data_IF_425279984317
#
_entry.id   IF_425279984317
#
_cell.length_a   1.000
_cell.length_b   1.000
_cell.length_c   1.000
_cell.angle_alpha   90.00
_cell.angle_beta   90.00
_cell.angle_gamma   90.00
#
_symmetry.space_group_name_H-M   'P 1'
#
loop_
_entity.id
_entity.type
_entity.pdbx_description
1 polymer ?
#
# COMPACT_ATOMS: atom_id res chain seq x y z
N UNK A 1 1.93 7.52 17.64
CA UNK A 1 0.95 6.50 18.83
C UNK A 1 -0.48 7.43 19.23
N UNK A 2 -0.58 7.87 18.74
CA UNK A 2 -1.89 9.40 19.03
C UNK A 2 -2.82 9.10 17.31
N UNK A 3 -2.15 9.28 16.63
CA UNK A 3 -2.99 9.03 15.23
C UNK A 3 -3.48 7.50 15.30
N UNK A 4 -2.93 6.29 15.19
CA UNK A 4 -3.86 5.14 15.04
C UNK A 4 -4.98 5.10 16.16
N UNK A 5 -4.70 5.57 17.42
CA UNK A 5 -5.89 5.62 18.52
C UNK A 5 -6.98 6.72 17.89
N UNK A 6 -6.55 7.61 17.29
CA UNK A 6 -7.49 8.74 17.04
C UNK A 6 -8.51 7.73 15.63
N UNK A 7 -7.60 6.93 15.13
CA UNK A 7 -8.63 6.61 13.62
C UNK A 7 -9.17 5.36 14.24
N UNK A 8 -9.08 4.79 15.57
CA UNK A 8 -9.66 3.58 16.22
C UNK A 8 -10.64 3.97 16.72
N UNK A 9 -10.73 5.80 17.05
CA UNK A 9 -11.56 5.71 18.16
C UNK A 9 -12.87 6.60 17.78
N UNK A 10 -12.53 7.34 16.13
CA UNK A 10 -13.66 7.73 15.18
C UNK A 10 -14.78 6.23 14.60
N UNK A 11 -14.35 5.05 14.69
CA UNK A 11 -15.14 4.15 14.53
C UNK A 11 -15.75 3.87 15.79
N UNK A 12 -17.38 3.55 15.34
CA UNK A 12 -18.40 4.08 16.41
C UNK A 12 -18.63 2.50 17.21
N UNK A 13 -17.93 1.56 17.24
CA UNK A 13 -17.99 0.10 17.65
C UNK A 13 -17.14 -0.67 18.17
N UNK A 14 -15.81 -0.12 18.44
CA UNK A 14 -14.98 -0.19 19.55
C UNK A 14 -15.30 -0.37 20.74
N UNK A 15 -15.78 -0.15 21.57
CA UNK A 15 -16.40 -0.03 22.85
C UNK A 15 -16.02 -1.24 23.91
N UNK A 16 -16.18 -2.59 23.28
CA UNK A 16 -16.28 -3.64 24.41
C UNK A 16 -15.08 -4.23 24.14
N UNK A 17 -13.87 -4.01 25.10
CA UNK A 17 -12.72 -4.96 25.58
C UNK A 17 -11.93 -5.13 24.83
N UNK A 18 -11.42 -3.74 24.26
CA UNK A 18 -10.19 -3.73 23.74
C UNK A 18 -9.02 -3.88 24.63
N UNK A 19 -8.08 -5.55 23.83
CA UNK A 19 -6.70 -5.71 24.78
C UNK A 19 -5.67 -4.57 24.53
N UNK A 20 -4.97 -4.09 25.59
CA UNK A 20 -3.84 -3.15 25.92
C UNK A 20 -3.25 -2.59 24.33
N UNK A 21 -4.15 -1.39 23.84
CA UNK A 21 -3.45 -1.42 22.05
C UNK A 21 -2.31 -0.39 22.62
N UNK A 22 -1.70 -0.13 23.36
CA UNK A 22 -0.88 0.71 23.17
C UNK A 22 1.07 -0.32 23.84
N UNK A 23 -0.25 -1.70 24.34
CA UNK A 23 1.58 -2.79 24.10
C UNK A 23 1.14 -2.84 22.68
N UNK A 24 -0.18 -3.40 21.77
CA UNK A 24 -0.04 -3.97 20.81
C UNK A 24 0.65 -3.07 19.32
N UNK A 25 0.75 -1.51 19.57
CA UNK A 25 1.00 -0.38 19.07
C UNK A 25 2.68 -0.29 19.36
N UNK A 26 3.22 -0.57 20.00
CA UNK A 26 4.38 -0.42 21.01
C UNK A 26 5.20 -0.44 19.36
N UNK A 27 5.90 1.15 19.21
CA UNK A 27 6.21 1.78 18.18
C UNK A 27 7.09 1.00 17.12
N UNK A 28 7.83 -0.17 18.16
CA UNK A 28 8.99 -0.95 17.85
C UNK A 28 8.34 -1.94 16.41
N UNK A 29 7.09 -2.89 17.24
CA UNK A 29 6.17 -3.53 16.68
C UNK A 29 5.87 -3.36 15.28
N UNK A 30 5.25 -2.16 15.48
CA UNK A 30 4.51 -1.53 14.29
C UNK A 30 5.75 -0.49 13.09
N UNK A 31 6.69 -0.49 13.57
CA UNK A 31 7.95 -0.34 12.53
C UNK A 31 8.65 -1.19 11.90
N UNK A 32 8.85 -2.38 12.75
CA UNK A 32 9.40 -3.59 12.25
C UNK A 32 8.37 -4.17 11.35
N UNK A 33 7.53 -4.39 11.22
CA UNK A 33 6.27 -4.88 10.75
C UNK A 33 6.36 -4.17 9.51
N UNK A 34 5.81 -2.56 9.48
CA UNK A 34 6.24 -1.87 8.31
C UNK A 34 6.96 -2.23 7.37
N UNK A 35 8.80 -1.96 7.86
CA UNK A 35 9.92 -2.39 7.93
C UNK A 35 10.17 -3.72 6.78
N UNK A 36 9.27 -4.93 7.49
CA UNK A 36 9.23 -5.94 6.95
C UNK A 36 8.20 -6.21 5.58
N UNK A 37 7.10 -5.25 5.56
CA UNK A 37 6.39 -5.39 4.05
C UNK A 37 7.13 -4.73 3.33
N UNK A 38 7.93 -3.62 3.41
CA UNK A 38 8.69 -2.85 2.29
C UNK A 38 9.87 -3.53 1.56
N UNK A 39 10.04 -4.27 2.59
CA UNK A 39 11.47 -5.30 2.27
C UNK A 39 11.39 -6.39 1.35
N UNK A 40 10.39 -6.75 1.57
CA UNK A 40 9.37 -8.56 1.08
C UNK A 40 9.27 -8.05 0.09
N UNK A 41 8.55 -6.35 -0.47
CA UNK A 41 7.57 -6.27 -1.60
C UNK A 41 8.82 -5.88 -2.48
N UNK A 42 9.76 -5.31 -2.05
CA UNK A 42 11.26 -4.74 -2.94
C UNK A 42 11.81 -6.36 -2.97
N UNK A 43 11.84 -7.16 -2.54
CA UNK A 43 12.74 -8.28 -2.63
C UNK A 43 12.14 -9.41 -3.68
N UNK A 44 10.70 -9.39 -3.30
CA UNK A 44 9.94 -10.52 -4.34
C UNK A 44 9.24 -9.90 -5.65
N UNK A 45 9.30 -8.65 -5.77
CA UNK A 45 8.22 -7.43 -6.89
C UNK A 45 9.50 -6.98 -7.58
N UNK A 46 9.19 -6.94 -9.37
CA UNK A 46 10.07 -6.09 -9.79
C UNK A 46 10.37 -4.81 -9.63
N UNK A 47 11.32 -4.45 -9.86
CA UNK A 47 11.79 -2.86 -9.53
C UNK A 47 11.07 -2.38 -10.58
N UNK A 48 10.60 -0.90 -10.56
CA UNK A 48 10.70 0.42 -11.25
C UNK A 48 12.19 0.84 -11.38
N UNK A 49 12.30 0.40 -12.63
CA UNK A 49 13.23 1.33 -13.32
C UNK A 49 12.91 3.03 -13.99
N UNK A 50 13.37 3.61 -13.76
CA UNK A 50 13.06 5.12 -14.87
C UNK A 50 13.60 4.88 -16.39
N UNK A 51 12.55 4.87 -17.31
CA UNK A 51 13.26 4.80 -18.67
C UNK A 51 13.91 5.53 -19.11
N UNK A 52 15.45 5.02 -18.44
CA UNK A 52 16.92 5.40 -19.66
C UNK A 52 17.03 5.09 -20.32
N UNK A 53 15.82 5.79 -21.97
CA UNK A 53 16.23 5.23 -22.93
C UNK A 53 17.39 5.89 -23.41
N UNK A 54 18.43 6.18 -22.57
CA UNK A 54 19.95 6.09 -23.23
C UNK A 54 20.73 5.16 -22.38
N UNK A 55 20.98 4.48 -23.40
CA UNK A 55 21.48 2.74 -23.03
C UNK A 55 22.41 2.55 -22.19
N UNK A 56 22.95 3.57 -21.13
CA UNK A 56 24.23 3.42 -21.14
C UNK A 56 24.27 3.69 -19.49
N UNK A 57 23.48 4.15 -18.86
CA UNK A 57 22.89 4.52 -17.46
C UNK A 57 21.52 3.84 -16.66
N UNK A 58 22.15 2.32 -16.63
CA UNK A 58 21.13 2.38 -15.37
C UNK A 58 21.78 2.62 -13.80
N UNK A 59 20.55 3.71 -12.73
CA UNK A 59 20.94 4.41 -12.08
C UNK A 59 21.57 2.98 -11.15
N UNK A 60 22.99 3.98 -10.86
CA UNK A 60 24.15 2.50 -9.99
C UNK A 60 23.52 2.62 -8.56
N UNK A 61 22.52 3.03 -8.45
CA UNK A 61 21.58 3.19 -6.63
C UNK A 61 21.10 1.70 -6.70
N UNK A 62 21.81 1.70 -5.07
CA UNK A 62 20.99 0.32 -4.62
C UNK A 62 19.89 0.52 -4.27
N UNK A 63 18.85 1.10 -4.85
CA UNK A 63 17.88 1.34 -4.16
C UNK A 63 17.12 0.73 -4.77
N UNK A 64 15.59 -0.04 -4.52
CA UNK A 64 14.30 -0.80 -4.93
C UNK A 64 13.32 -0.17 -4.76
N UNK A 65 12.41 0.21 -5.87
CA UNK A 65 11.18 0.87 -6.33
C UNK A 65 10.20 -0.51 -6.35
N UNK A 66 8.85 -0.51 -5.68
CA UNK A 66 7.91 -1.70 -6.19
C UNK A 66 6.88 -1.26 -6.25
N UNK A 67 6.43 -0.94 -7.35
CA UNK A 67 4.71 0.15 -7.77
C UNK A 67 3.89 -1.53 -7.28
N UNK A 68 2.91 -1.14 -6.41
CA UNK A 68 2.01 -1.59 -5.70
C UNK A 68 0.49 -1.06 -6.63
N UNK A 69 -0.44 -2.32 -7.20
CA UNK A 69 -1.77 -1.40 -7.22
C UNK A 69 -2.06 -1.60 -9.01
N UNK A 70 -2.75 -0.48 -9.59
CA UNK A 70 -3.04 0.00 -11.04
C UNK A 70 -1.79 0.54 -11.80
N UNK A 71 -1.48 -0.38 -12.71
CA UNK A 71 -0.63 0.16 -13.56
C UNK A 71 -1.27 0.13 -15.14
N UNK A 72 -0.47 1.48 -15.75
CA UNK A 72 -0.86 1.30 -17.08
C UNK A 72 -0.75 0.24 -18.18
N UNK A 73 -0.19 -0.35 -17.65
CA UNK A 73 1.02 -1.96 -18.82
C UNK A 73 1.63 -1.47 -18.70
N UNK A 74 2.88 -2.21 -19.90
CA UNK A 74 3.83 -2.33 -20.22
C UNK A 74 4.53 -1.06 -20.70
N UNK A 75 5.54 -0.27 -20.43
CA UNK A 75 6.57 0.99 -20.62
C UNK A 75 5.90 1.47 -22.92
N UNK A 76 6.41 -0.35 -23.23
CA UNK A 76 6.90 -0.43 -24.49
C UNK A 76 5.65 -0.49 -25.17
N UNK A 77 4.61 -0.75 -24.64
CA UNK A 77 3.12 -0.40 -25.16
C UNK A 77 2.41 0.98 -25.67
N UNK A 78 2.38 1.24 -26.58
CA UNK A 78 1.94 2.72 -26.93
C UNK A 78 0.59 2.94 -26.03
N UNK A 79 0.66 4.26 -25.78
CA UNK A 79 -0.68 4.82 -24.62
C UNK A 79 -1.78 4.41 -25.08
N UNK A 80 -2.42 4.35 -26.69
CA UNK A 80 -3.59 3.84 -27.83
C UNK A 80 -3.73 2.69 -26.92
N UNK A 81 -2.97 1.76 -26.67
CA UNK A 81 -2.90 -0.05 -26.25
C UNK A 81 -3.12 -0.40 -25.23
N UNK A 82 -2.51 0.38 -23.95
CA UNK A 82 -2.61 0.53 -23.14
C UNK A 82 -3.81 0.10 -21.93
N UNK A 83 -3.69 -1.25 -21.66
CA UNK A 83 -4.84 -1.36 -20.75
C UNK A 83 -4.34 -1.42 -19.50
N UNK A 84 -5.51 -0.51 -18.69
CA UNK A 84 -5.33 -0.16 -17.02
C UNK A 84 -5.84 -1.10 -17.01
N UNK A 85 -4.56 -1.89 -15.69
CA UNK A 85 -5.00 -3.43 -15.00
C UNK A 85 -4.20 -3.46 -13.99
N UNK A 86 -4.77 -4.27 -12.76
CA UNK A 86 -3.82 -4.68 -11.49
C UNK A 86 -2.05 -4.99 -12.17
N UNK A 87 -0.88 -4.55 -11.41
CA UNK A 87 -0.09 -4.91 -11.84
C UNK A 87 0.50 -6.03 -11.51
N UNK A 88 0.84 -6.84 -12.23
CA UNK A 88 1.56 -8.37 -12.05
C UNK A 88 3.02 -7.86 -11.86
N UNK A 89 3.63 -7.31 -10.91
CA UNK A 89 4.66 -7.37 -10.08
C UNK A 89 5.87 -8.04 -9.26
N UNK A 90 5.15 -9.55 -9.38
CA UNK A 90 5.75 -10.56 -8.61
C UNK A 90 7.22 -11.32 -10.12
N UNK A 91 8.29 -10.86 -9.32
CA UNK A 91 9.81 -11.73 -9.87
C UNK A 91 9.59 -13.26 -9.70
N UNK A 92 9.50 -13.21 -8.45
CA UNK A 92 9.67 -14.73 -7.94
C UNK A 92 8.32 -15.66 -8.02
N UNK A 93 8.71 -16.84 -7.91
CA UNK A 93 7.63 -17.82 -8.30
C UNK A 93 7.12 -18.45 -6.81
N UNK A 94 6.57 -17.26 -6.42
CA UNK A 94 5.68 -18.06 -5.25
C UNK A 94 4.27 -18.99 -5.19
N UNK A 95 3.72 -19.08 -4.15
CA UNK A 95 2.27 -19.89 -4.20
C UNK A 95 1.21 -18.93 -4.44
N UNK A 96 -0.04 -18.42 -5.15
CA UNK A 96 -1.32 -17.88 -5.00
C UNK A 96 -1.23 -17.07 -3.12
N UNK A 97 -1.69 -18.19 -2.63
CA UNK A 97 -1.50 -18.35 -0.75
C UNK A 97 -0.35 -17.20 -0.45
N UNK A 98 0.26 -17.51 -1.10
CA UNK A 98 1.64 -16.10 -0.29
C UNK A 98 1.61 -14.83 -1.30
N UNK A 99 1.23 -14.71 -2.33
CA UNK A 99 1.48 -13.93 -2.90
C UNK A 99 -0.13 -12.64 -2.49
N UNK A 100 -1.33 -13.62 -1.61
CA UNK A 100 -2.12 -13.18 -1.29
C UNK A 100 -2.30 -12.50 -0.22
N UNK A 101 -1.59 -13.61 0.61
CA UNK A 101 -0.62 -12.76 1.66
C UNK A 101 -0.22 -12.00 1.89
N UNK A 102 0.93 -11.44 1.33
CA UNK A 102 1.62 -10.25 1.19
C UNK A 102 0.86 -9.14 0.35
N UNK A 103 0.00 -9.35 -0.71
CA UNK A 103 -0.55 -8.31 -1.53
C UNK A 103 -1.73 -7.53 -0.23
N UNK A 104 -2.20 -8.39 0.84
CA UNK A 104 -2.95 -7.87 1.76
C UNK A 104 -2.16 -6.77 3.08
N UNK A 105 -1.09 -7.47 3.02
CA UNK A 105 -0.38 -6.74 4.30
C UNK A 105 0.00 -5.67 3.67
N UNK A 106 0.14 -5.83 2.10
CA UNK A 106 0.89 -4.25 1.41
C UNK A 106 -0.06 -3.52 1.14
N UNK A 107 -1.26 -3.61 1.02
CA UNK A 107 -2.65 -2.73 0.96
C UNK A 107 -2.96 -2.63 2.63
N UNK A 108 -2.98 -3.14 3.45
CA UNK A 108 -2.96 -3.02 4.77
C UNK A 108 -1.90 -1.78 5.24
N UNK A 109 -0.53 -2.18 4.48
CA UNK A 109 0.72 -0.54 4.87
C UNK A 109 0.16 0.80 4.06
N UNK A 110 0.12 0.21 3.01
CA UNK A 110 -0.51 1.78 2.59
C UNK A 110 -2.19 2.29 2.61
N UNK A 111 -2.84 1.70 3.15
CA UNK A 111 -3.95 1.92 3.99
C UNK A 111 -3.63 2.69 5.50
N UNK A 112 -2.65 2.04 6.24
CA UNK A 112 -2.76 2.71 7.21
C UNK A 112 -1.92 4.16 7.33
N UNK A 113 -0.72 4.23 5.94
CA UNK A 113 -0.41 5.09 5.75
C UNK A 113 -0.83 6.43 5.27
N UNK A 114 -2.08 5.51 4.14
CA UNK A 114 -3.05 6.79 3.69
C UNK A 114 -4.01 7.20 4.86
N UNK A 115 -4.39 6.44 5.57
CA UNK A 115 -5.08 7.48 6.88
C UNK A 115 -4.37 8.24 7.85
N UNK A 116 -3.02 7.99 7.73
CA UNK A 116 -2.10 9.09 8.47
C UNK A 116 -2.34 10.41 7.54
N UNK A 117 -2.27 10.40 6.62
CA UNK A 117 -2.10 11.63 5.34
C UNK A 117 -3.52 12.17 5.51
N UNK A 118 -4.50 11.25 5.00
CA UNK A 118 -5.77 11.71 6.08
C UNK A 118 -5.86 12.76 6.98
N UNK A 119 -5.78 12.00 7.84
CA UNK A 119 -6.02 13.00 9.19
C UNK A 119 -4.68 13.75 9.42
N UNK A 120 -2.95 13.89 8.78
CA UNK A 120 -2.29 15.19 8.83
C UNK A 120 -2.71 16.69 8.25
N UNK A 121 -3.59 16.17 6.72
CA UNK A 121 -3.71 16.77 5.87
C UNK A 121 -5.19 17.84 5.81
N UNK A 122 -5.12 19.19 5.87
CA UNK A 122 -6.35 19.65 5.94
C UNK A 122 -7.61 19.19 5.03
N UNK A 123 -8.78 19.48 5.37
CA UNK A 123 -10.21 18.68 4.41
C UNK A 123 -10.43 19.33 3.13
N UNK A 124 -9.76 20.54 3.42
CA UNK A 124 -9.61 21.25 1.89
C UNK A 124 -8.38 20.96 0.76
N UNK A 125 -7.67 20.10 1.15
CA UNK A 125 -6.93 19.56 0.52
C UNK A 125 -6.86 18.24 0.04
N UNK A 126 -7.28 17.26 1.05
CA UNK A 126 -8.21 16.24 0.59
C UNK A 126 -9.37 15.79 0.05
N UNK A 127 -10.49 17.00 -0.15
CA UNK A 127 -11.79 15.94 -0.34
C UNK A 127 -11.62 16.08 -2.12
N UNK A 128 -11.07 17.61 -2.19
CA UNK A 128 -10.74 17.71 -4.05
C UNK A 128 -10.32 16.38 -4.35
N UNK A 129 -9.62 15.87 -3.86
CA UNK A 129 -8.18 14.63 -4.36
C UNK A 129 -9.15 13.42 -4.33
N UNK A 130 -9.95 13.21 -3.17
CA UNK A 130 -11.47 12.22 -3.16
C UNK A 130 -12.38 12.02 -4.06
N UNK A 131 -13.21 13.24 -4.14
CA UNK A 131 -14.10 13.83 -4.96
C UNK A 131 -13.35 13.18 -6.62
N UNK A 132 -12.37 13.55 -6.84
CA UNK A 132 -11.93 13.34 -8.43
C UNK A 132 -11.93 11.94 -8.77
N UNK A 133 -11.00 11.32 -7.66
CA UNK A 133 -11.58 9.86 -7.57
C UNK A 133 -12.42 9.33 -7.62
N UNK A 134 -13.56 9.48 -7.05
CA UNK A 134 -14.86 9.55 -6.84
C UNK A 134 -15.94 9.37 -8.51
N UNK A 135 -15.59 10.79 -8.47
CA UNK A 135 -16.13 10.82 -10.26
C UNK A 135 -15.35 10.03 -11.49
N UNK A 136 -14.38 10.00 -11.02
CA UNK A 136 -13.67 9.54 -12.25
C UNK A 136 -13.59 7.97 -11.92
N UNK A 137 -14.29 7.30 -11.42
CA UNK A 137 -14.64 5.86 -11.23
C UNK A 137 -12.99 5.21 -10.98
N UNK A 138 -12.38 6.13 -10.36
CA UNK A 138 -10.71 5.51 -10.13
C UNK A 138 -10.74 4.56 -8.99
N UNK A 139 -10.88 3.37 -8.54
CA UNK A 139 -11.20 2.25 -7.98
C UNK A 139 -10.23 1.77 -6.63
N UNK A 140 -10.06 1.73 -5.55
CA UNK A 140 -9.25 1.97 -4.65
C UNK A 140 -8.45 0.61 -4.80
N UNK A 141 -7.55 0.82 -4.22
CA UNK A 141 -5.93 0.44 -3.50
C UNK A 141 -7.05 -1.74 -3.53
N UNK A 142 -6.18 -2.31 -4.60
CA UNK A 142 -6.75 -3.82 -5.27
C UNK A 142 -5.34 -4.26 -5.32
N UNK A 143 -4.74 -5.33 -5.99
CA UNK A 143 -3.79 -6.26 -6.37
C UNK A 143 -4.63 -7.34 -7.82
N UNK A 144 -3.76 -7.97 -8.61
CA UNK A 144 -4.27 -9.01 -9.04
C UNK A 144 -4.85 -9.65 -8.39
N UNK A 145 -4.47 -10.28 -7.09
CA UNK A 145 -4.23 -11.52 -5.87
C UNK A 145 -5.52 -11.06 -5.04
N UNK A 146 -5.38 -10.14 -4.49
CA UNK A 146 -6.14 -9.23 -3.57
C UNK A 146 -7.54 -8.55 -4.37
N UNK A 147 -8.61 -8.77 -4.71
CA UNK A 147 -10.05 -7.83 -5.60
C UNK A 147 -10.12 -6.61 -4.74
N UNK A 148 -10.75 -5.61 -5.29
CA UNK A 148 -11.00 -4.27 -4.63
C UNK A 148 -11.97 -4.67 -3.81
N UNK A 149 -12.17 -3.83 -3.21
CA UNK A 149 -13.05 -3.71 -1.41
C UNK A 149 -12.76 -2.69 -0.85
N UNK A 150 -13.37 -2.70 0.25
CA UNK A 150 -13.85 -2.02 1.49
C UNK A 150 -12.37 -2.45 2.61
N UNK A 151 -12.07 -1.75 3.25
CA UNK A 151 -11.76 -2.35 4.80
C UNK A 151 -9.96 -2.45 3.88
N UNK A 152 -9.13 -3.09 5.25
CA UNK A 152 -8.15 -3.94 4.86
C UNK A 152 -7.57 -4.27 6.70
N UNK A 153 -6.80 -5.69 6.59
CA UNK A 153 -6.34 -5.49 7.86
C UNK A 153 -4.78 -6.01 7.70
N UNK A 154 -4.50 -5.62 8.95
CA UNK A 154 -2.90 -5.94 8.85
C UNK A 154 -2.33 -7.36 9.88
N UNK A 155 -1.68 -7.62 10.06
CA UNK A 155 -0.81 -8.99 11.11
C UNK A 155 0.31 -8.19 11.85
N UNK A 156 0.27 -7.59 13.20
CA UNK A 156 1.31 -6.73 13.90
C UNK A 156 1.31 -7.98 15.36
N UNK A 157 2.43 -8.38 15.87
CA UNK A 157 3.01 -9.34 16.68
C UNK A 157 1.93 -10.50 17.10
N UNK A 158 1.68 -10.95 15.60
CA UNK A 158 0.70 -12.10 15.58
C UNK A 158 -1.42 -12.07 16.04
N UNK A 159 -1.30 -10.50 15.91
CA UNK A 159 -2.54 -10.05 16.23
C UNK A 159 -3.19 -9.75 14.78
N UNK A 160 -4.39 -10.02 14.32
CA UNK A 160 -5.24 -9.79 13.48
C UNK A 160 -6.16 -8.61 13.82
N UNK A 161 -5.54 -7.38 13.18
CA UNK A 161 -6.41 -6.15 13.56
C UNK A 161 -7.23 -5.97 11.98
N UNK A 162 -8.53 -6.02 12.10
CA UNK A 162 -9.22 -5.68 10.68
C UNK A 162 -9.87 -4.27 11.01
N UNK A 163 -9.73 -3.78 9.96
CA UNK A 163 -9.96 -1.89 9.59
C UNK A 163 -11.64 -2.02 8.37
N UNK A 164 -12.51 -2.66 9.03
CA UNK A 164 -13.81 -3.17 7.74
C UNK A 164 -14.35 -1.88 6.99
N UNK A 165 -14.47 -0.72 7.44
CA UNK A 165 -15.20 0.44 6.86
C UNK A 165 -14.15 1.74 6.41
N UNK A 166 -12.65 1.35 7.19
CA UNK A 166 -11.32 2.36 6.27
C UNK A 166 -11.54 1.87 4.93
N UNK A 167 -11.69 3.28 4.34
CA UNK A 167 -10.84 3.49 3.12
C UNK A 167 -9.20 2.63 2.75
N UNK A 168 -9.44 1.75 1.73
CA UNK A 168 -8.73 1.43 1.36
C UNK A 168 -7.17 2.60 0.09
N UNK A 169 -6.13 2.65 0.81
CA UNK A 169 -5.37 3.72 -0.21
C UNK A 169 -5.87 4.16 -1.81
N UNK A 170 -5.15 5.09 -2.27
CA UNK A 170 -5.33 5.69 -3.96
C UNK A 170 -4.84 4.18 -4.55
N UNK A 171 -5.38 4.23 -6.06
CA UNK A 171 -5.10 2.93 -6.85
C UNK A 171 -3.25 2.72 -6.66
N UNK A 172 -2.52 3.57 -6.29
CA UNK A 172 -1.35 2.98 -6.41
C UNK A 172 -0.69 3.66 -5.72
N UNK A 173 0.14 2.99 -5.53
CA UNK A 173 1.94 2.93 -4.20
C UNK A 173 2.78 2.75 -4.61
N UNK A 174 4.13 2.75 -4.43
CA UNK A 174 5.63 2.99 -4.47
C UNK A 174 6.15 2.55 -3.19
N UNK A 175 6.47 0.75 -2.57
CA UNK A 175 7.45 0.56 -1.67
C UNK A 175 8.64 1.05 -2.36
N UNK A 176 9.36 1.74 -1.20
CA UNK A 176 10.89 2.21 -1.70
C UNK A 176 11.64 1.56 -0.64
N UNK A 177 12.46 0.90 -1.33
CA UNK A 177 14.06 0.45 -0.18
C UNK A 177 15.03 0.89 -0.70
N UNK A 178 16.31 1.75 0.02
CA UNK A 178 18.02 2.00 -0.22
C UNK A 178 17.62 2.82 -1.37
N UNK A 179 16.86 3.62 -1.79
CA UNK A 179 16.85 5.01 -2.36
C UNK A 179 18.09 5.95 -2.03
N UNK A 180 18.73 6.25 -2.57
CA UNK A 180 19.43 7.52 -1.99
C UNK A 180 19.98 8.38 -3.25
N UNK A 181 19.39 9.48 -3.53
CA UNK A 181 19.34 10.41 -4.23
C UNK A 181 20.27 11.43 -4.42
#
# INVERSE_FOLDING_TARGET
>A
MVIIRDIASRSSHWNDGIPDIDSLLDSKNFYDWLIAVIDYACTVRRDQQPDTQLFYMQPSHPGHMAQLGLTVGARHIPSSKRQVAWGVSYSKKLSDDAKIAHDEDAIGACGIIWSIILFMLPTEVTDPVIEVLHDRKIPHMATRYVAPGRGFRIEIGGRHIVFPETSRSPPEFYLIRGYAA
#
